data_IF_688096938714
#
_entry.id   IF_688096938714
#
_cell.length_a   1.000
_cell.length_b   1.000
_cell.length_c   1.000
_cell.angle_alpha   90.00
_cell.angle_beta   90.00
_cell.angle_gamma   90.00
#
_symmetry.space_group_name_H-M   'P 1'
#
loop_
_entity.id
_entity.type
_entity.pdbx_description
1 polymer ?
#
# COMPACT_ATOMS: atom_id res chain seq x y z
N UNK A 1 -41.25 2.50 -27.43
CA UNK A 1 -39.87 2.18 -26.60
C UNK A 1 -39.56 2.31 -25.11
N UNK A 2 -39.77 2.16 -24.15
CA UNK A 2 -39.52 1.99 -23.07
C UNK A 2 -37.91 2.32 -22.50
N UNK A 3 -37.25 3.51 -21.84
CA UNK A 3 -36.35 3.95 -21.70
C UNK A 3 -36.74 2.88 -20.28
N UNK A 4 -36.51 2.49 -19.90
CA UNK A 4 -36.10 1.71 -18.17
C UNK A 4 -36.22 0.39 -18.49
N UNK A 5 -36.86 -0.21 -19.30
CA UNK A 5 -36.78 -1.42 -20.58
C UNK A 5 -35.28 -1.33 -21.07
N UNK A 6 -35.02 -0.38 -21.56
CA UNK A 6 -33.82 -0.93 -22.18
C UNK A 6 -32.44 -0.41 -21.29
N UNK A 7 -32.52 0.42 -19.95
CA UNK A 7 -31.65 0.70 -18.82
C UNK A 7 -31.62 -0.94 -17.86
N UNK A 8 -32.96 -1.42 -17.96
CA UNK A 8 -32.60 -2.57 -17.40
C UNK A 8 -32.17 -3.92 -17.97
N UNK A 9 -32.40 -4.10 -19.17
CA UNK A 9 -31.97 -4.85 -20.16
C UNK A 9 -30.16 -4.55 -20.24
N UNK A 10 -29.54 -3.13 -20.42
CA UNK A 10 -28.56 -2.95 -20.45
C UNK A 10 -27.76 -3.59 -18.78
N UNK A 11 -28.37 -3.62 -17.79
CA UNK A 11 -28.04 -3.57 -16.37
C UNK A 11 -28.03 -5.81 -16.29
N UNK A 12 -29.06 -6.23 -16.89
CA UNK A 12 -28.54 -7.65 -16.94
C UNK A 12 -27.49 -7.74 -18.21
N UNK A 13 -27.31 -7.35 -19.19
CA UNK A 13 -26.01 -8.01 -19.89
C UNK A 13 -24.94 -7.27 -19.29
N UNK A 14 -25.02 -6.15 -18.22
CA UNK A 14 -23.78 -6.24 -17.92
C UNK A 14 -23.39 -6.82 -16.74
N UNK A 15 -24.91 -7.38 -15.68
CA UNK A 15 -24.21 -9.09 -15.00
C UNK A 15 -23.70 -10.02 -15.27
N UNK A 16 -23.95 -10.50 -16.93
CA UNK A 16 -23.91 -11.55 -17.67
C UNK A 16 -22.17 -11.57 -18.24
N UNK A 17 -21.88 -10.42 -18.33
CA UNK A 17 -19.96 -10.09 -18.70
C UNK A 17 -20.57 -9.38 -20.38
N UNK A 18 -21.71 -9.65 -20.68
CA UNK A 18 -21.70 -9.15 -22.27
C UNK A 18 -21.50 -7.50 -22.28
N UNK A 19 -20.80 -6.46 -22.21
CA UNK A 19 -20.66 -5.45 -21.53
C UNK A 19 -20.63 -4.33 -22.90
N UNK A 20 -20.27 -5.14 -24.41
CA UNK A 20 -20.85 -4.39 -25.09
C UNK A 20 -22.47 -4.63 -25.85
N UNK A 21 -23.12 -5.05 -25.25
CA UNK A 21 -24.46 -5.05 -25.64
C UNK A 21 -25.35 -4.44 -24.40
N UNK A 22 -24.39 -4.29 -23.10
CA UNK A 22 -24.84 -3.30 -22.14
C UNK A 22 -24.87 -1.81 -23.03
N UNK A 23 -23.45 -1.64 -22.95
CA UNK A 23 -23.18 -0.42 -23.75
C UNK A 23 -24.69 0.19 -24.86
N UNK A 24 -24.71 -0.83 -25.73
CA UNK A 24 -25.76 -0.97 -26.77
C UNK A 24 -27.26 -0.06 -26.05
N UNK A 25 -27.44 -1.09 -25.19
CA UNK A 25 -29.24 -0.89 -24.89
C UNK A 25 -29.01 0.48 -23.86
N UNK A 26 -27.68 0.84 -23.16
CA UNK A 26 -27.82 2.40 -22.54
C UNK A 26 -27.52 3.45 -23.49
N UNK A 27 -26.87 3.02 -24.33
CA UNK A 27 -27.21 4.41 -25.43
C UNK A 27 -28.67 4.07 -25.86
N UNK A 28 -29.24 3.00 -26.15
CA UNK A 28 -31.04 3.58 -26.75
C UNK A 28 -31.79 4.11 -25.96
N UNK A 29 -31.24 3.76 -24.68
CA UNK A 29 -32.17 4.50 -23.46
C UNK A 29 -31.78 5.77 -23.36
N UNK A 30 -30.52 6.34 -23.61
CA UNK A 30 -30.16 7.71 -23.81
C UNK A 30 -30.62 8.41 -24.94
N UNK A 31 -30.74 7.59 -25.76
CA UNK A 31 -31.31 8.31 -26.99
C UNK A 31 -33.12 8.38 -26.76
N UNK A 32 -33.65 8.09 -26.02
CA UNK A 32 -35.11 8.02 -25.22
C UNK A 32 -35.10 9.23 -24.34
N UNK A 33 -34.54 9.20 -23.64
CA UNK A 33 -34.20 10.52 -22.54
C UNK A 33 -32.92 10.65 -22.20
N UNK A 34 -31.84 11.80 -22.69
CA UNK A 34 -30.80 11.94 -22.95
C UNK A 34 -30.04 12.39 -21.09
N UNK A 35 -31.00 13.00 -20.19
CA UNK A 35 -31.34 13.97 -19.07
C UNK A 35 -31.04 12.63 -18.03
N UNK A 36 -30.76 11.34 -18.09
CA UNK A 36 -31.06 10.36 -17.10
C UNK A 36 -29.53 10.06 -16.59
N UNK A 37 -29.40 11.01 -15.18
CA UNK A 37 -28.00 10.21 -14.86
C UNK A 37 -27.64 8.65 -14.52
N UNK A 38 -28.59 8.05 -13.98
CA UNK A 38 -28.41 6.52 -13.64
C UNK A 38 -27.97 6.07 -14.90
N UNK A 39 -28.22 6.20 -15.88
CA UNK A 39 -27.98 5.46 -17.23
C UNK A 39 -26.14 5.96 -17.61
N UNK A 40 -25.88 7.22 -17.68
CA UNK A 40 -24.59 7.21 -17.50
C UNK A 40 -23.64 7.43 -16.39
N UNK A 41 -24.24 6.70 -15.30
CA UNK A 41 -23.66 6.02 -13.94
C UNK A 41 -23.32 4.64 -14.58
N UNK A 42 -23.91 3.71 -14.96
CA UNK A 42 -24.06 2.15 -15.53
C UNK A 42 -23.71 2.44 -16.13
N UNK A 43 -23.37 2.98 -17.40
CA UNK A 43 -21.81 3.16 -18.69
C UNK A 43 -21.06 3.51 -18.15
N UNK A 44 -20.43 4.29 -17.07
CA UNK A 44 -19.33 4.31 -16.06
C UNK A 44 -19.22 2.95 -15.16
N UNK A 45 -19.83 2.72 -14.81
CA UNK A 45 -19.62 1.00 -14.49
C UNK A 45 -19.30 -0.08 -15.06
N UNK A 46 -19.57 0.33 -16.43
CA UNK A 46 -19.27 -0.90 -17.79
C UNK A 46 -18.32 -0.47 -17.81
N UNK A 47 -17.93 1.05 -18.84
CA UNK A 47 -16.55 1.16 -18.96
C UNK A 47 -15.16 0.89 -17.96
N UNK A 48 -15.54 1.07 -16.42
CA UNK A 48 -14.65 0.82 -15.45
C UNK A 48 -14.07 -1.00 -15.89
N UNK A 49 -15.12 -1.54 -15.90
CA UNK A 49 -15.20 -3.32 -16.41
C UNK A 49 -14.35 -3.56 -17.56
N UNK A 50 -14.74 -2.37 -18.47
CA UNK A 50 -13.77 -2.76 -19.61
C UNK A 50 -12.44 -2.40 -19.92
N UNK A 51 -11.93 -1.84 -18.63
CA UNK A 51 -10.28 -1.28 -18.00
C UNK A 51 -10.29 0.29 -18.74
N UNK A 52 -11.54 0.67 -19.18
CA UNK A 52 -11.30 1.81 -20.02
C UNK A 52 -12.07 3.02 -18.96
N UNK A 53 -10.97 3.39 -17.87
CA UNK A 53 -10.90 4.58 -17.29
C UNK A 53 -11.42 6.00 -17.22
N UNK A 54 -10.76 6.26 -18.60
CA UNK A 54 -10.78 7.65 -18.82
C UNK A 54 -12.64 8.11 -19.34
N UNK A 55 -12.77 6.94 -20.02
CA UNK A 55 -14.15 6.95 -20.38
C UNK A 55 -14.83 6.87 -19.37
N UNK A 56 -14.82 6.14 -18.22
CA UNK A 56 -15.81 5.62 -16.96
C UNK A 56 -15.76 6.95 -16.42
N UNK A 57 -14.88 7.53 -16.34
CA UNK A 57 -14.57 9.33 -15.71
C UNK A 57 -15.62 10.34 -16.74
N UNK A 58 -15.66 10.52 -17.96
CA UNK A 58 -16.52 10.66 -18.39
C UNK A 58 -17.77 10.75 -18.34
N UNK A 59 -18.29 9.55 -18.36
CA UNK A 59 -19.65 8.92 -17.69
C UNK A 59 -19.81 9.47 -16.02
N UNK A 60 -19.01 9.24 -15.24
CA UNK A 60 -19.41 9.64 -14.21
C UNK A 60 -19.51 11.17 -14.34
N UNK A 61 -18.76 12.25 -14.71
CA UNK A 61 -18.64 13.46 -14.65
C UNK A 61 -19.71 13.51 -15.05
N UNK A 62 -20.73 13.26 -16.26
CA UNK A 62 -21.60 13.78 -17.21
C UNK A 62 -22.84 13.37 -16.12
N UNK A 63 -22.93 12.22 -15.28
CA UNK A 63 -24.24 11.53 -14.42
C UNK A 63 -24.51 13.33 -13.28
N UNK A 64 -23.32 13.47 -12.80
CA UNK A 64 -22.49 14.15 -12.14
C UNK A 64 -23.43 15.91 -12.29
N UNK A 65 -23.22 16.11 -13.77
CA UNK A 65 -23.50 17.45 -14.24
C UNK A 65 -24.89 17.22 -14.14
N UNK A 66 -26.00 16.24 -14.13
CA UNK A 66 -26.81 16.19 -14.25
C UNK A 66 -27.94 15.71 -12.79
N UNK A 67 -27.15 15.07 -11.74
CA UNK A 67 -27.53 15.11 -10.40
C UNK A 67 -26.21 15.60 -9.59
N UNK A 68 -25.62 16.82 -9.32
CA UNK A 68 -24.63 17.05 -8.43
C UNK A 68 -24.74 16.43 -6.90
N UNK A 69 -25.38 15.51 -6.79
CA UNK A 69 -25.98 15.12 -5.12
C UNK A 69 -25.64 13.45 -5.56
N UNK A 70 -25.02 12.91 -7.15
CA UNK A 70 -25.23 11.96 -6.96
C UNK A 70 -23.81 11.30 -6.33
N UNK A 71 -23.78 10.71 -4.69
CA UNK A 71 -22.61 10.53 -4.49
C UNK A 71 -21.98 8.86 -4.53
N UNK A 72 -23.00 8.08 -5.54
CA UNK A 72 -21.66 7.28 -5.83
C UNK A 72 -21.15 7.29 -7.46
N UNK A 73 -21.07 8.23 -7.40
CA UNK A 73 -20.31 8.45 -8.47
C UNK A 73 -18.31 9.21 -8.05
N UNK A 74 -19.30 10.39 -7.10
CA UNK A 74 -18.00 10.43 -6.36
C UNK A 74 -17.18 9.26 -6.09
N UNK A 75 -17.79 8.33 -5.25
CA UNK A 75 -17.23 7.13 -4.23
C UNK A 75 -16.43 6.61 -5.86
N UNK A 76 -17.02 6.05 -7.13
CA UNK A 76 -16.62 5.53 -7.66
C UNK A 76 -15.12 6.08 -8.35
N UNK A 77 -15.34 7.66 -8.99
CA UNK A 77 -14.45 8.50 -9.33
C UNK A 77 -13.25 8.24 -8.34
N UNK A 78 -13.66 8.75 -7.42
CA UNK A 78 -12.51 8.67 -6.46
C UNK A 78 -11.84 7.37 -6.20
N UNK A 79 -12.06 5.94 -6.45
CA UNK A 79 -11.41 4.66 -6.52
C UNK A 79 -10.48 4.69 -7.61
N UNK A 80 -11.27 5.18 -8.70
CA UNK A 80 -10.08 5.10 -10.51
C UNK A 80 -9.14 6.15 -9.80
N UNK A 81 -9.27 7.82 -9.54
CA UNK A 81 -8.02 8.66 -9.67
C UNK A 81 -6.95 7.59 -8.72
N UNK A 82 -7.34 7.20 -7.24
CA UNK A 82 -6.67 6.14 -6.09
C UNK A 82 -6.22 5.23 -7.28
N UNK A 83 -6.93 4.56 -7.87
CA UNK A 83 -6.04 3.38 -8.71
C UNK A 83 -4.81 4.10 -9.90
N UNK A 84 -5.17 4.74 -10.40
CA UNK A 84 -4.47 5.78 -11.80
C UNK A 84 -3.02 5.97 -11.17
N UNK A 85 -3.37 6.89 -9.50
CA UNK A 85 -2.12 7.38 -9.07
C UNK A 85 -1.19 6.14 -8.28
N UNK A 86 -1.67 5.36 -8.24
CA UNK A 86 -1.00 4.54 -7.60
C UNK A 86 -0.36 3.05 -8.92
N UNK A 87 -0.87 3.21 -9.98
CA UNK A 87 -0.69 2.76 -10.90
C UNK A 87 0.51 3.81 -11.84
N UNK A 88 0.34 4.80 -11.64
CA UNK A 88 1.35 5.76 -12.32
C UNK A 88 2.41 6.30 -11.06
N UNK A 89 2.55 5.86 -10.20
CA UNK A 89 3.59 6.27 -8.99
C UNK A 89 4.61 4.96 -9.33
N UNK A 90 4.21 3.61 -9.89
CA UNK A 90 4.80 2.39 -9.65
C UNK A 90 5.45 2.83 -10.84
N UNK A 91 4.67 3.17 -11.95
CA UNK A 91 5.46 3.16 -13.54
C UNK A 91 6.53 4.25 -13.71
N UNK A 92 6.69 5.64 -12.67
CA UNK A 92 7.21 6.20 -12.66
C UNK A 92 8.73 5.70 -12.21
N UNK A 93 8.58 4.77 -11.06
CA UNK A 93 9.57 4.25 -9.97
C UNK A 93 10.08 3.33 -11.17
N UNK A 94 9.81 2.15 -11.59
CA UNK A 94 9.78 1.27 -12.73
C UNK A 94 10.92 2.04 -14.10
N UNK A 95 10.40 2.81 -14.40
CA UNK A 95 11.30 3.75 -15.52
C UNK A 95 12.71 4.37 -14.74
N UNK A 96 12.71 4.75 -13.96
CA UNK A 96 13.73 5.12 -13.35
C UNK A 96 14.86 3.77 -12.84
N UNK A 97 14.37 2.89 -12.33
CA UNK A 97 14.82 1.35 -11.98
C UNK A 97 15.74 0.70 -13.29
N UNK A 98 14.59 1.08 -14.28
CA UNK A 98 15.36 0.38 -15.71
C UNK A 98 16.53 1.42 -15.87
N UNK A 99 16.16 2.52 -15.89
CA UNK A 99 17.24 3.18 -16.61
C UNK A 99 18.37 2.99 -15.50
N UNK A 100 18.56 2.86 -14.40
CA UNK A 100 19.45 3.15 -13.66
C UNK A 100 20.09 1.42 -13.71
N UNK A 101 19.41 0.26 -13.62
CA UNK A 101 20.00 -1.00 -13.41
C UNK A 101 20.58 -1.53 -15.54
N UNK A 102 20.13 -0.46 -16.04
CA UNK A 102 20.37 -0.20 -17.57
C UNK A 102 22.04 0.31 -17.82
N UNK A 103 22.40 1.21 -16.92
CA UNK A 103 23.97 1.84 -16.48
C UNK A 103 24.87 1.26 -15.44
N UNK A 104 24.33 -0.13 -14.77
CA UNK A 104 24.70 -0.86 -13.77
C UNK A 104 24.20 -2.18 -13.75
N UNK A 105 24.36 -3.17 -14.43
CA UNK A 105 23.56 -4.37 -14.43
C UNK A 105 23.72 -4.91 -13.44
N UNK A 106 25.24 -4.80 -13.15
CA UNK A 106 25.62 -5.63 -11.70
C UNK A 106 25.04 -5.18 -10.62
N UNK A 107 23.92 -4.35 -10.44
CA UNK A 107 23.24 -3.52 -9.19
C UNK A 107 22.42 -3.56 -9.74
N UNK A 108 21.17 -4.35 -10.31
CA UNK A 108 19.75 -4.04 -10.54
C UNK A 108 18.98 -3.35 -9.72
N UNK A 109 18.08 -2.48 -9.88
CA UNK A 109 16.95 -1.36 -9.14
C UNK A 109 15.69 -2.14 -8.79
N UNK A 110 15.33 -2.30 -7.91
CA UNK A 110 13.68 -2.95 -7.75
C UNK A 110 13.04 -1.84 -7.07
N UNK A 111 11.60 -1.56 -7.72
CA UNK A 111 10.40 -1.12 -7.11
C UNK A 111 9.64 -1.87 -5.86
N UNK A 112 9.62 -1.15 -5.14
CA UNK A 112 8.77 -1.74 -3.76
C UNK A 112 7.26 -0.52 -3.91
N UNK A 113 5.92 -1.41 -4.00
CA UNK A 113 5.07 -1.02 -4.21
C UNK A 113 4.63 -0.74 -2.71
N UNK A 114 4.94 0.78 -2.24
CA UNK A 114 4.47 1.25 -1.22
C UNK A 114 2.83 1.03 -0.65
N UNK A 115 2.95 0.44 0.25
CA UNK A 115 1.10 0.19 1.11
C UNK A 115 0.97 0.93 2.34
N UNK A 116 0.85 2.30 2.36
CA UNK A 116 0.59 2.80 4.06
C UNK A 116 -0.46 2.40 5.07
N UNK A 117 -0.59 2.94 5.94
CA UNK A 117 -1.55 2.81 6.97
C UNK A 117 -2.77 3.18 6.29
N UNK A 118 -3.92 3.47 6.43
CA UNK A 118 -4.93 4.02 6.63
C UNK A 118 -5.48 5.25 7.62
N UNK A 119 -6.14 6.09 7.90
CA UNK A 119 -6.57 6.71 8.81
C UNK A 119 -7.50 6.55 9.81
N UNK A 120 -7.90 4.82 9.27
CA UNK A 120 -8.80 4.41 10.14
C UNK A 120 -8.25 3.26 11.09
N UNK A 121 -8.66 2.86 12.21
CA UNK A 121 -8.44 1.45 12.73
C UNK A 121 -9.37 0.81 12.70
N UNK A 122 -9.13 -0.53 12.71
CA UNK A 122 -9.87 -1.94 12.75
C UNK A 122 -10.04 -2.67 14.20
N UNK A 123 -8.98 -2.35 14.78
CA UNK A 123 -8.65 -2.79 16.14
C UNK A 123 -9.07 -2.04 17.38
N UNK A 124 -9.32 -0.39 16.98
CA UNK A 124 -9.23 0.24 17.97
C UNK A 124 -10.37 1.09 17.46
N UNK A 125 -11.20 1.93 18.89
CA UNK A 125 -12.16 2.59 18.57
C UNK A 125 -11.68 4.11 18.47
N UNK A 126 -12.38 4.37 17.18
CA UNK A 126 -11.94 6.41 17.51
C UNK A 126 -12.89 7.34 18.36
N UNK A 127 -14.11 5.89 19.09
CA UNK A 127 -14.69 7.26 19.96
C UNK A 127 -14.10 6.40 21.75
N UNK A 128 -13.68 7.09 22.20
CA UNK A 128 -13.03 7.21 23.39
C UNK A 128 -14.37 6.92 24.60
N UNK A 129 -15.30 7.02 23.81
CA UNK A 129 -16.86 6.70 25.00
C UNK A 129 -17.54 5.66 24.70
N UNK A 130 -17.29 4.87 23.28
CA UNK A 130 -17.51 3.90 22.97
C UNK A 130 -16.25 2.60 22.39
N UNK A 131 -15.69 1.85 23.38
CA UNK A 131 -14.93 1.22 23.53
C UNK A 131 -15.02 -0.17 22.14
N UNK A 132 -16.73 -0.50 22.07
CA UNK A 132 -17.58 -1.69 20.92
C UNK A 132 -17.34 -1.13 19.99
N UNK A 133 -17.52 0.09 19.10
CA UNK A 133 -17.49 1.39 17.91
C UNK A 133 -15.68 0.81 17.48
N UNK A 134 -16.41 0.43 15.80
CA UNK A 134 -15.36 0.38 14.85
C UNK A 134 -15.47 1.10 13.64
N UNK A 135 -14.88 2.27 12.85
CA UNK A 135 -15.06 2.62 11.66
C UNK A 135 -15.52 2.59 10.31
N UNK A 136 -14.34 1.46 10.41
CA UNK A 136 -14.06 0.19 9.27
C UNK A 136 -14.09 -0.90 9.57
N UNK A 137 -14.37 -1.26 8.83
CA UNK A 137 -14.44 -3.26 8.50
C UNK A 137 -13.28 -3.73 7.81
N UNK A 138 -13.13 -5.31 7.98
CA UNK A 138 -11.80 -5.97 7.43
C UNK A 138 -12.43 -5.97 6.35
N UNK A 139 -13.26 -6.05 5.88
CA UNK A 139 -13.64 -6.15 4.47
C UNK A 139 -13.63 -5.02 3.33
N UNK A 140 -13.59 -3.86 4.08
CA UNK A 140 -13.60 -2.60 3.61
C UNK A 140 -12.25 -2.82 3.53
N UNK A 141 -11.21 -2.84 4.24
CA UNK A 141 -9.84 -2.51 4.28
C UNK A 141 -9.56 -3.55 3.43
N UNK A 142 -9.75 -4.80 3.27
CA UNK A 142 -9.27 -5.69 2.40
C UNK A 142 -9.90 -5.19 0.85
N UNK A 143 -10.65 -4.75 0.46
CA UNK A 143 -11.43 -4.37 -0.87
C UNK A 143 -10.47 -3.25 -1.11
N UNK A 144 -10.13 -2.31 -0.18
CA UNK A 144 -9.30 -1.39 -0.77
C UNK A 144 -8.06 -1.67 -0.54
N UNK A 145 -7.06 -2.45 -0.04
CA UNK A 145 -5.57 -2.82 0.21
C UNK A 145 -5.94 -3.75 -1.39
N UNK A 146 -6.80 -4.38 -1.87
CA UNK A 146 -6.61 -5.03 -2.80
C UNK A 146 -6.37 -4.67 -4.30
N UNK A 147 -7.61 -3.10 -4.12
CA UNK A 147 -7.72 -2.57 -5.40
C UNK A 147 -5.95 -1.79 -5.37
N UNK A 148 -5.59 -1.06 -4.15
CA UNK A 148 -4.27 -0.70 -3.90
C UNK A 148 -2.82 -1.20 -4.64
N UNK A 149 -3.24 -2.87 -4.44
CA UNK A 149 -1.82 -3.52 -4.68
C UNK A 149 -2.02 -4.12 -6.23
N UNK A 150 -3.16 -4.17 -6.94
CA UNK A 150 -3.81 -4.68 -8.24
C UNK A 150 -2.55 -3.76 -9.06
N UNK A 151 -3.15 -2.39 -8.76
CA UNK A 151 -2.52 -0.60 -9.15
C UNK A 151 -1.29 -0.89 -9.32
N UNK A 152 -0.63 -0.86 -7.98
CA UNK A 152 0.58 -0.96 -7.68
C UNK A 152 1.58 -1.92 -8.41
N UNK A 153 0.92 -3.12 -8.88
CA UNK A 153 1.47 -4.19 -9.64
C UNK A 153 1.11 -4.23 -11.01
N UNK A 154 0.44 -3.60 -11.31
CA UNK A 154 0.41 -3.23 -12.61
C UNK A 154 1.44 -2.10 -13.26
N UNK A 155 1.12 -1.08 -12.32
CA UNK A 155 2.44 -0.81 -12.87
C UNK A 155 3.58 -0.87 -12.64
N UNK A 156 4.05 -2.06 -12.75
CA UNK A 156 5.36 -2.57 -12.20
C UNK A 156 5.90 -2.65 -11.33
N UNK A 157 5.64 -2.57 -10.21
CA UNK A 157 6.11 -2.93 -8.66
C UNK A 157 6.76 -4.40 -8.75
N UNK A 158 7.91 -4.70 -8.30
CA UNK A 158 8.31 -5.91 -8.37
C UNK A 158 8.01 -6.26 -6.52
N UNK A 159 7.66 -5.47 -6.11
CA UNK A 159 7.88 -5.82 -4.07
C UNK A 159 6.58 -5.60 -3.87
N UNK A 160 5.98 -5.94 -2.91
CA UNK A 160 4.49 -5.19 -1.99
C UNK A 160 4.89 -4.98 -1.11
N UNK A 161 5.04 -3.61 -0.36
CA UNK A 161 5.64 -2.92 0.93
C UNK A 161 4.42 -2.62 1.86
N UNK A 162 4.19 -3.51 2.73
CA UNK A 162 3.17 -2.83 3.78
C UNK A 162 3.78 -2.25 5.09
N UNK A 163 3.80 -1.26 4.78
CA UNK A 163 4.47 0.00 5.75
C UNK A 163 4.18 0.82 6.77
N UNK A 164 4.53 0.88 7.89
CA UNK A 164 4.24 2.22 8.67
C UNK A 164 2.55 1.52 9.39
N UNK A 165 2.97 0.49 10.03
CA UNK A 165 1.96 -0.42 10.30
C UNK A 165 1.73 0.16 11.77
N UNK A 166 0.68 0.93 12.28
CA UNK A 166 0.44 0.95 13.65
C UNK A 166 -0.71 0.18 14.26
N UNK A 167 -1.55 -0.69 13.12
CA UNK A 167 -2.65 -1.82 13.46
C UNK A 167 -2.64 -2.87 13.10
N UNK A 168 -2.20 -4.11 13.47
CA UNK A 168 -1.77 -5.22 13.20
C UNK A 168 -3.12 -5.65 12.20
N UNK A 169 -4.46 -5.32 13.01
CA UNK A 169 -5.23 -6.16 11.92
C UNK A 169 -5.51 -5.46 10.71
N UNK A 170 -5.20 -4.23 10.46
CA UNK A 170 -5.01 -3.43 9.09
C UNK A 170 -4.08 -4.19 8.17
N UNK A 171 -2.81 -4.39 9.00
CA UNK A 171 -1.90 -5.21 8.04
C UNK A 171 -2.56 -7.02 7.53
N UNK A 172 -3.22 -7.34 8.63
CA UNK A 172 -3.54 -8.35 8.37
C UNK A 172 -4.77 -8.41 6.63
N UNK A 173 -5.71 -7.24 7.20
CA UNK A 173 -6.53 -7.00 5.70
C UNK A 173 -5.35 -7.12 4.75
N UNK A 174 -4.33 -6.10 4.77
CA UNK A 174 -3.75 -5.50 3.27
C UNK A 174 -2.98 -7.05 3.14
N UNK A 175 -2.51 -8.34 3.76
CA UNK A 175 -1.72 -9.51 3.80
C UNK A 175 -2.61 -9.86 2.83
N UNK A 176 -4.09 -10.64 3.05
CA UNK A 176 -5.04 -11.55 3.07
C UNK A 176 -5.12 -10.59 1.55
N UNK A 177 -5.46 -9.21 1.30
CA UNK A 177 -6.22 -8.73 -0.07
C UNK A 177 -4.82 -8.98 -1.14
N UNK A 178 -3.15 -9.01 -0.21
CA UNK A 178 -2.17 -9.57 -1.02
C UNK A 178 -2.52 -11.19 -1.48
N UNK A 179 -2.62 -12.29 -0.67
CA UNK A 179 -2.85 -13.91 -1.26
C UNK A 179 -4.14 -13.80 -1.90
N UNK A 180 -5.20 -13.12 -1.82
CA UNK A 180 -5.94 -13.10 -2.31
C UNK A 180 -5.26 -12.89 -4.00
N UNK A 181 -4.78 -11.90 -4.30
CA UNK A 181 -4.41 -11.55 -5.96
C UNK A 181 -3.34 -12.93 -6.10
N UNK A 182 -2.73 -13.03 -5.59
CA UNK A 182 -1.49 -14.42 -5.70
C UNK A 182 -2.37 -15.25 -6.09
N UNK A 183 -3.65 -16.16 -5.56
CA UNK A 183 -4.03 -16.84 -6.30
C UNK A 183 -4.97 -16.51 -7.27
N UNK A 184 -5.65 -15.56 -7.72
CA UNK A 184 -6.12 -15.12 -8.94
C UNK A 184 -5.24 -15.27 -9.64
N UNK A 185 -4.31 -14.49 -9.52
CA UNK A 185 -3.16 -13.95 -10.80
C UNK A 185 -2.11 -15.23 -11.03
N UNK A 186 -2.33 -16.26 -10.19
CA UNK A 186 -1.72 -17.38 -10.05
C UNK A 186 0.13 -17.25 -10.37
N UNK A 187 0.23 -15.76 -9.26
CA UNK A 187 1.79 -15.01 -8.86
C UNK A 187 2.25 -15.35 -7.58
N UNK A 188 3.45 -15.56 -7.28
CA UNK A 188 4.60 -15.03 -6.58
C UNK A 188 4.86 -13.61 -5.77
N UNK A 189 3.99 -13.19 -4.59
CA UNK A 189 4.35 -11.91 -4.75
C UNK A 189 5.63 -11.67 -3.64
N UNK A 190 6.72 -10.76 -4.13
CA UNK A 190 7.48 -10.82 -2.77
C UNK A 190 7.01 -9.25 -1.73
N UNK A 191 6.52 -9.83 -0.12
CA UNK A 191 6.31 -9.48 0.52
C UNK A 191 6.97 -8.67 1.69
N UNK A 192 6.88 -7.31 1.85
CA UNK A 192 8.17 -7.01 2.83
C UNK A 192 6.26 -6.16 3.87
N UNK A 193 7.26 -6.45 5.27
CA UNK A 193 5.96 -6.16 6.29
C UNK A 193 6.66 -5.28 6.97
N UNK A 194 6.38 -4.29 7.57
CA UNK A 194 7.13 -3.00 8.40
C UNK A 194 6.16 -2.46 9.16
N UNK A 195 6.82 -2.48 10.74
CA UNK A 195 5.52 -1.62 11.62
C UNK A 195 6.15 -0.49 12.18
N UNK A 196 5.40 0.13 12.93
CA UNK A 196 5.72 1.38 13.71
C UNK A 196 5.49 1.35 14.63
N UNK A 197 6.62 1.68 15.92
CA UNK A 197 6.53 1.75 17.54
C UNK A 197 6.45 3.22 17.56
N UNK A 198 5.62 3.20 18.39
CA UNK A 198 4.61 4.66 18.24
C UNK A 198 5.50 5.44 19.63
N UNK A 199 6.23 4.97 20.66
CA UNK A 199 6.64 5.93 21.53
C UNK A 199 7.53 4.38 22.31
N UNK A 200 8.34 5.30 23.59
CA UNK A 200 9.20 4.67 24.28
C UNK A 200 8.44 3.26 24.91
N UNK A 201 7.23 3.02 25.17
CA UNK A 201 6.65 2.19 25.67
C UNK A 201 7.25 0.60 24.75
N UNK A 202 7.55 0.66 23.59
CA UNK A 202 8.28 -0.09 22.77
C UNK A 202 6.73 -0.79 22.12
N UNK A 203 5.97 -0.38 21.96
CA UNK A 203 4.52 -0.93 21.33
C UNK A 203 3.93 -0.23 20.23
N UNK A 204 3.58 -0.95 19.08
CA UNK A 204 2.32 -0.73 18.01
C UNK A 204 1.51 0.25 18.84
N UNK A 205 0.24 1.29 18.25
CA UNK A 205 -0.66 1.75 18.25
C UNK A 205 -1.54 0.81 19.14
N UNK A 206 -1.78 -0.21 18.14
CA UNK A 206 -2.76 -1.47 18.45
C UNK A 206 -2.39 -2.53 19.80
N UNK A 207 -1.12 -2.17 20.85
CA UNK A 207 -0.48 -2.24 21.95
C UNK A 207 0.37 -2.98 21.84
N UNK A 208 0.73 -3.84 20.53
CA UNK A 208 1.42 -5.39 20.59
C UNK A 208 3.49 -5.09 20.34
N UNK A 209 3.65 -6.17 21.22
CA UNK A 209 5.49 -5.79 21.61
C UNK A 209 5.77 -6.04 20.13
N UNK A 210 7.23 -6.04 19.59
CA UNK A 210 7.66 -5.95 18.50
C UNK A 210 7.79 -7.69 18.44
N UNK A 211 7.38 -8.91 19.48
CA UNK A 211 7.78 -10.18 19.48
C UNK A 211 6.02 -10.79 18.85
N UNK A 212 5.13 -10.13 19.41
CA UNK A 212 3.92 -10.43 19.09
C UNK A 212 3.51 -9.47 17.47
N UNK A 213 3.47 -8.54 17.47
CA UNK A 213 3.69 -8.35 15.51
C UNK A 213 4.58 -9.41 14.75
N UNK A 214 5.81 -9.70 15.28
CA UNK A 214 6.48 -10.76 14.18
C UNK A 214 5.15 -12.20 13.74
N UNK A 215 4.58 -12.13 14.90
CA UNK A 215 4.10 -13.66 15.22
C UNK A 215 2.59 -13.41 14.40
N UNK A 216 1.94 -12.14 14.65
CA UNK A 216 1.06 -11.94 14.09
C UNK A 216 1.16 -11.82 12.44
N UNK A 217 2.59 -11.56 12.39
CA UNK A 217 2.23 -11.53 10.38
C UNK A 217 2.65 -12.47 9.82
N UNK A 218 3.70 -13.74 10.49
CA UNK A 218 4.45 -14.46 9.85
C UNK A 218 3.35 -15.01 9.23
N UNK A 219 2.16 -15.17 9.22
CA UNK A 219 1.39 -16.75 8.65
C UNK A 219 1.44 -16.82 7.01
N UNK A 220 2.12 -15.52 6.33
CA UNK A 220 2.86 -15.57 5.00
C UNK A 220 3.70 -15.63 4.74
N UNK A 221 4.60 -16.41 3.46
CA UNK A 221 6.10 -16.02 3.43
C UNK A 221 6.61 -14.75 3.12
N UNK A 222 7.26 -13.95 3.85
CA UNK A 222 7.45 -12.82 3.79
C UNK A 222 9.20 -12.34 3.06
N UNK A 223 9.20 -11.65 2.36
CA UNK A 223 10.62 -11.86 1.78
C UNK A 223 11.45 -10.69 3.27
N UNK A 224 10.47 -9.61 4.08
CA UNK A 224 11.01 -9.33 5.44
C UNK A 224 10.22 -8.71 6.02
N UNK A 225 10.64 -8.34 7.55
CA UNK A 225 9.63 -8.16 8.50
C UNK A 225 10.99 -6.95 8.99
N UNK A 226 10.33 -6.13 9.73
CA UNK A 226 11.01 -4.71 10.10
C UNK A 226 10.47 -3.66 11.19
N UNK A 227 11.20 -2.53 10.97
CA UNK A 227 10.25 -1.39 12.00
C UNK A 227 10.67 0.05 11.07
N UNK A 228 9.77 1.10 10.96
CA UNK A 228 10.09 2.28 10.74
C UNK A 228 9.39 3.50 10.79
N UNK A 229 9.41 4.43 10.42
CA UNK A 229 8.63 6.09 11.26
C UNK A 229 9.18 5.76 12.56
N UNK A 230 8.69 6.93 13.43
CA UNK A 230 8.33 7.34 15.06
C UNK A 230 9.48 7.46 15.67
N UNK A 231 10.56 6.65 15.48
CA UNK A 231 11.65 6.55 16.14
C UNK A 231 13.06 6.81 15.30
N UNK A 232 14.07 7.26 16.25
CA UNK A 232 15.22 7.62 15.58
C UNK A 232 16.30 5.89 15.56
N UNK A 233 17.27 5.86 15.13
CA UNK A 233 17.96 4.49 14.15
C UNK A 233 18.96 4.04 16.02
N UNK A 234 19.02 4.65 17.35
CA UNK A 234 19.33 4.05 18.00
C UNK A 234 18.02 3.89 19.22
N UNK A 235 17.24 4.49 18.97
CA UNK A 235 15.89 3.96 19.67
C UNK A 235 15.24 2.73 18.97
N UNK A 236 15.96 3.00 18.00
CA UNK A 236 14.61 1.54 17.22
C UNK A 236 15.66 0.00 17.92
N UNK A 237 16.87 0.14 17.73
CA UNK A 237 17.77 -1.05 18.06
C UNK A 237 17.10 -1.92 19.10
N UNK A 238 16.27 -2.16 20.25
CA UNK A 238 16.14 -3.47 21.07
C UNK A 238 15.03 -3.96 19.82
N UNK A 239 14.20 -3.41 18.97
CA UNK A 239 13.04 -4.23 18.54
C UNK A 239 13.79 -4.88 17.31
N UNK A 240 14.82 -4.64 16.20
CA UNK A 240 15.63 -5.26 15.68
C UNK A 240 16.20 -6.12 16.35
N UNK A 241 16.70 -5.81 17.16
CA UNK A 241 17.62 -7.22 18.39
C UNK A 241 16.21 -8.24 18.37
N UNK A 242 15.22 -7.68 19.18
CA UNK A 242 13.74 -8.87 19.11
C UNK A 242 13.71 -9.78 17.67
N UNK A 243 13.64 -8.96 16.71
CA UNK A 243 13.04 -9.72 15.30
C UNK A 243 14.17 -10.59 14.94
N UNK A 244 15.69 -9.85 14.73
CA UNK A 244 16.40 -10.79 14.34
C UNK A 244 16.68 -12.15 15.41
N UNK A 245 16.34 -12.01 16.35
CA UNK A 245 16.61 -13.50 17.43
C UNK A 245 15.12 -14.36 16.99
N UNK A 246 14.13 -13.88 16.83
CA UNK A 246 13.01 -14.83 16.21
C UNK A 246 12.57 -15.23 15.26
N UNK A 247 12.77 -14.11 13.58
CA UNK A 247 12.50 -14.23 12.98
C UNK A 247 13.70 -15.21 11.60
N UNK A 248 12.61 -16.05 11.09
CA UNK A 248 13.20 -16.34 9.59
C UNK A 248 13.40 -15.69 8.63
N UNK A 249 12.65 -14.54 8.71
CA UNK A 249 12.87 -14.09 7.15
C UNK A 249 13.91 -12.38 7.56
N UNK A 250 14.34 -11.97 6.47
CA UNK A 250 14.94 -11.10 6.46
C UNK A 250 14.26 -10.25 6.96
N UNK A 251 15.75 -9.01 8.05
CA UNK A 251 14.78 -7.61 8.66
C UNK A 251 15.04 -6.64 7.93
N UNK A 252 14.33 -5.74 8.12
CA UNK A 252 14.15 -4.35 7.24
C UNK A 252 14.47 -3.54 8.66
N UNK A 253 14.71 -2.24 8.06
CA UNK A 253 14.98 -1.12 8.87
C UNK A 253 15.19 0.18 8.39
N UNK A 254 14.19 1.06 8.82
CA UNK A 254 14.32 2.15 7.69
C UNK A 254 14.02 3.33 8.87
N UNK A 255 14.57 3.94 10.17
CA UNK A 255 14.49 4.71 10.97
C UNK A 255 14.51 6.41 10.17
N UNK A 256 13.91 7.74 11.43
CA UNK A 256 14.17 8.86 10.79
C UNK A 256 15.14 9.25 11.29
N UNK A 257 15.41 10.34 10.38
CA UNK A 257 16.47 11.14 10.94
C UNK A 257 16.64 11.68 12.09
N UNK A 258 16.75 10.57 13.17
CA UNK A 258 16.45 11.08 14.92
C UNK A 258 15.08 11.73 15.06
N UNK A 259 14.92 12.28 16.31
CA UNK A 259 13.54 12.35 16.52
C UNK A 259 13.35 13.93 16.21
N UNK A 260 11.86 14.03 15.81
CA UNK A 260 11.48 15.63 14.92
C UNK A 260 11.58 16.54 16.43
N UNK A 261 12.47 17.68 15.83
CA UNK A 261 12.61 19.03 16.73
C UNK A 261 11.14 19.40 17.19
N UNK A 262 10.90 20.88 18.05
CA UNK A 262 9.60 21.45 18.49
C UNK A 262 9.33 22.00 16.98
N UNK A 263 10.05 22.00 15.92
CA UNK A 263 9.77 22.29 14.82
C UNK A 263 8.81 21.67 14.09
N UNK A 264 9.06 20.19 14.05
CA UNK A 264 8.81 19.15 12.95
C UNK A 264 9.91 18.70 11.76
N UNK A 265 10.84 19.73 12.69
CA UNK A 265 12.19 19.51 11.61
C UNK A 265 13.09 18.19 11.98
N UNK A 266 13.93 17.30 10.75
CA UNK A 266 15.09 16.72 11.60
C UNK A 266 15.92 17.13 11.37
N UNK A 267 17.26 17.47 12.52
CA UNK A 267 17.93 17.86 12.69
C UNK A 267 19.87 16.92 12.64
N UNK A 268 19.19 15.16 12.52
CA UNK A 268 20.41 14.58 12.53
C UNK A 268 20.92 14.80 11.51
N UNK A 269 22.20 14.62 11.27
CA UNK A 269 23.48 14.57 9.92
C UNK A 269 23.72 13.19 9.30
N UNK A 270 23.51 12.96 7.98
CA UNK A 270 23.95 11.75 7.63
C UNK A 270 25.00 10.82 8.58
N UNK A 271 25.98 11.73 8.84
CA UNK A 271 27.19 10.98 9.25
C UNK A 271 26.84 10.27 10.55
N UNK A 272 25.64 11.46 11.47
CA UNK A 272 25.32 10.94 12.94
C UNK A 272 24.44 9.45 13.03
N UNK A 273 23.54 9.68 11.58
CA UNK A 273 22.76 8.85 10.88
C UNK A 273 23.47 6.87 11.01
N UNK A 274 24.53 7.23 10.16
CA UNK A 274 25.33 6.53 9.60
C UNK A 274 25.81 5.94 10.74
N UNK A 275 26.30 6.38 11.86
CA UNK A 275 27.36 6.08 13.26
C UNK A 275 26.34 5.35 14.06
N UNK A 276 24.54 5.53 14.48
CA UNK A 276 23.35 5.17 14.76
C UNK A 276 23.79 3.77 14.27
N UNK A 277 23.30 3.51 13.34
CA UNK A 277 23.11 2.72 12.04
C UNK A 277 24.35 1.44 11.60
N UNK A 278 25.35 1.48 12.39
CA UNK A 278 26.84 1.13 12.69
C UNK A 278 26.74 0.01 13.39
N UNK A 279 25.55 0.19 14.47
CA UNK A 279 25.49 -0.84 15.46
C UNK A 279 25.00 -2.05 14.96
N UNK A 280 24.17 -1.49 14.12
CA UNK A 280 22.93 -2.50 13.47
C UNK A 280 23.62 -3.63 12.88
N UNK A 281 24.30 -2.95 12.09
CA UNK A 281 25.37 -4.07 11.10
C UNK A 281 26.18 -4.95 11.86
N UNK A 282 27.06 -4.36 12.65
CA UNK A 282 28.12 -5.00 13.70
C UNK A 282 27.39 -6.06 14.53
N UNK A 283 26.05 -5.96 14.81
CA UNK A 283 25.51 -6.81 15.70
C UNK A 283 24.86 -7.87 14.29
N UNK A 284 24.82 -7.75 12.91
CA UNK A 284 24.45 -8.66 12.26
C UNK A 284 22.69 -8.34 12.33
N UNK A 285 22.12 -8.14 12.52
CA UNK A 285 20.57 -7.73 12.75
C UNK A 285 19.56 -7.46 11.60
N UNK A 286 20.23 -6.74 10.98
CA UNK A 286 19.49 -6.62 9.28
C UNK A 286 19.82 -6.91 8.21
N UNK A 287 19.01 -6.76 7.00
CA UNK A 287 18.92 -7.74 5.66
C UNK A 287 18.66 -6.52 4.77
N UNK A 288 17.94 -5.74 4.57
CA UNK A 288 17.61 -4.26 4.74
C UNK A 288 17.66 -3.23 5.09
N UNK A 289 18.10 -2.07 4.37
CA UNK A 289 18.43 -0.55 5.35
C UNK A 289 17.70 0.59 4.49
N UNK A 290 17.45 1.55 5.17
CA UNK A 290 16.98 3.10 4.32
C UNK A 290 16.85 3.79 5.25
N UNK A 291 15.99 4.96 5.01
CA UNK A 291 15.67 5.98 5.66
C UNK A 291 14.18 6.31 5.63
N UNK A 292 13.29 7.28 6.52
CA UNK A 292 12.10 7.61 6.62
C UNK A 292 12.02 8.68 7.14
N UNK A 293 11.62 9.74 7.58
CA UNK A 293 10.96 11.11 7.62
C UNK A 293 12.51 11.75 7.85
N UNK A 294 12.59 12.85 7.48
CA UNK A 294 13.90 13.45 7.70
C UNK A 294 15.04 13.15 6.82
N UNK A 295 14.95 11.94 6.21
CA UNK A 295 16.12 11.54 5.73
C UNK A 295 15.91 11.94 4.25
N UNK A 296 17.63 12.35 3.75
CA UNK A 296 17.76 12.63 2.44
C UNK A 296 18.63 12.02 1.33
N UNK A 297 19.55 12.29 0.62
CA UNK A 297 19.75 10.99 -0.81
C UNK A 297 20.99 11.33 -0.20
N UNK A 298 21.76 12.10 0.27
CA UNK A 298 23.08 12.34 1.50
C UNK A 298 23.09 11.53 2.57
N UNK A 299 22.15 10.99 3.16
CA UNK A 299 21.80 10.07 4.59
C UNK A 299 21.85 8.04 3.89
N UNK A 300 21.16 8.69 2.56
CA UNK A 300 21.10 7.33 1.93
C UNK A 300 22.79 6.94 1.33
N UNK A 301 23.37 7.91 1.00
CA UNK A 301 24.55 7.47 0.51
C UNK A 301 25.47 7.31 1.75
N UNK A 302 25.26 7.64 2.72
CA UNK A 302 26.26 7.35 4.22
C UNK A 302 25.86 6.53 4.20
N UNK A 303 24.37 5.95 4.46
CA UNK A 303 24.35 4.58 4.77
C UNK A 303 24.88 3.18 4.01
N UNK A 304 24.63 4.00 2.84
CA UNK A 304 25.34 2.93 1.97
C UNK A 304 26.95 2.46 1.91
N UNK A 305 27.32 3.68 1.53
CA UNK A 305 29.00 3.52 2.43
C UNK A 305 29.50 2.86 3.47
N UNK A 306 28.38 2.71 4.42
CA UNK A 306 28.69 2.10 5.88
C UNK A 306 28.82 0.90 5.65
N UNK A 307 26.97 0.19 4.68
CA UNK A 307 27.25 -0.95 4.90
C UNK A 307 27.62 -1.95 3.89
N UNK A 308 28.25 -1.52 3.08
CA UNK A 308 29.39 -1.83 1.63
C UNK A 308 30.37 -3.03 2.52
N UNK A 309 30.62 -2.25 3.80
CA UNK A 309 31.81 -2.86 4.82
C UNK A 309 31.42 -4.17 5.54
N UNK A 310 30.01 -4.44 5.46
CA UNK A 310 29.82 -5.63 6.58
C UNK A 310 28.40 -6.62 5.93
N UNK A 311 28.63 -7.99 6.03
CA UNK A 311 27.99 -9.13 5.56
C UNK A 311 25.93 -9.20 5.89
N UNK A 312 25.07 -8.92 5.40
CA UNK A 312 23.97 -9.07 5.74
C UNK A 312 23.74 -10.27 6.87
N UNK A 313 22.45 -10.25 7.63
CA UNK A 313 22.02 -11.18 8.78
C UNK A 313 21.64 -12.41 7.75
N UNK A 314 22.26 -13.32 8.73
CA UNK A 314 22.19 -14.96 8.02
C UNK A 314 20.89 -14.93 8.00
N UNK A 315 20.18 -15.45 7.12
CA UNK A 315 19.11 -15.74 7.76
C UNK A 315 19.04 -18.20 7.39
N UNK A 316 18.42 -17.91 8.44
CA UNK A 316 18.36 -20.05 8.26
C UNK A 316 17.26 -20.09 7.51
N UNK A 317 17.04 -20.81 6.93
CA UNK A 317 15.86 -20.91 6.02
C UNK A 317 15.42 -22.35 6.51
N UNK A 318 14.17 -22.38 7.58
CA UNK A 318 13.80 -23.85 7.92
C UNK A 318 13.18 -24.34 6.86
N UNK A 319 14.04 -25.14 5.90
CA UNK A 319 12.89 -26.25 5.21
C UNK A 319 11.99 -27.14 5.30
#
# INVERSE_FOLDING_TARGET
TNQDAHNNLGNVYKEIGEYQKAMEHYKIALDLNPKNPIIYFNMGKVEKYMGRLEEAVTQYNKAIELNEKYIDCYIDLGNIYYSVQNYESAKIARKVCDEYTAKNPDKPRFVAGSIGPTNRTASLSPDVNDPGYRAITFEELRLAYKQQSEALLDGGSDILLVETIFDTLNAKAALFAIDEIQEERGIEIPIMVSGTITDASGRTLSGQTAEAFLISVSHLNLLSVGFNCALGANQLMPYLETLAHNSEFCISAYPNAGLPNAFGQYDESPEQMADQIKEYVEKGLINIIGGCCGTTPEHIKAIADLVEKYEPRKVVFSF
#
